data_IF_973893776513
#
_entry.id   IF_973893776513
#
_cell.length_a   1.000
_cell.length_b   1.000
_cell.length_c   1.000
_cell.angle_alpha   90.00
_cell.angle_beta   90.00
_cell.angle_gamma   90.00
#
_symmetry.space_group_name_H-M   'P 1'
#
loop_
_entity.id
_entity.type
_entity.pdbx_description
1 polymer ?
#
# COMPACT_ATOMS: atom_id res chain seq x y z
N UNK A 1 13.03 -9.62 18.33
CA UNK A 1 11.59 -9.14 18.67
C UNK A 1 11.28 -8.22 16.77
N UNK A 2 11.67 -7.43 16.99
CA UNK A 2 11.65 -6.54 15.42
C UNK A 2 11.11 -7.58 13.99
N UNK A 3 11.70 -8.37 14.20
CA UNK A 3 11.76 -9.44 12.61
C UNK A 3 9.79 -10.07 12.86
N UNK A 4 9.60 -10.19 14.28
CA UNK A 4 8.11 -10.95 14.50
C UNK A 4 7.34 -10.29 14.21
N UNK A 5 7.44 -8.52 15.12
CA UNK A 5 6.35 -7.57 15.23
C UNK A 5 6.43 -6.87 13.70
N UNK A 6 7.41 -6.95 12.50
CA UNK A 6 7.66 -6.69 11.21
C UNK A 6 6.62 -7.89 10.78
N UNK A 7 6.73 -8.89 10.86
CA UNK A 7 6.02 -10.49 10.09
C UNK A 7 4.16 -9.86 10.59
N UNK A 8 4.33 -9.95 11.43
CA UNK A 8 2.84 -9.92 11.99
C UNK A 8 1.94 -8.21 11.60
N UNK A 9 3.17 -7.30 11.50
CA UNK A 9 2.07 -5.77 11.12
C UNK A 9 1.88 -6.03 9.43
N UNK A 10 2.87 -6.85 8.57
CA UNK A 10 3.15 -7.12 7.52
C UNK A 10 1.66 -8.40 7.15
N UNK A 11 1.59 -9.22 8.10
CA UNK A 11 0.00 -9.73 7.73
C UNK A 11 -0.99 -9.21 7.88
N UNK A 12 -1.15 -8.07 9.01
CA UNK A 12 -2.22 -7.32 9.28
C UNK A 12 -2.35 -6.27 8.19
N UNK A 13 -1.45 -6.04 7.88
CA UNK A 13 -1.84 -5.24 6.20
C UNK A 13 -2.54 -5.97 5.44
N UNK A 14 -2.03 -7.06 5.09
CA UNK A 14 -2.53 -7.97 3.88
C UNK A 14 -3.58 -8.41 3.94
N UNK A 15 -3.91 -9.05 5.14
CA UNK A 15 -5.41 -9.04 5.74
C UNK A 15 -6.31 -7.91 5.64
N UNK A 16 -6.14 -6.81 6.40
CA UNK A 16 -7.06 -5.58 5.71
C UNK A 16 -7.18 -5.38 4.46
N UNK A 17 -6.13 -5.12 3.23
CA UNK A 17 -6.50 -5.16 1.91
C UNK A 17 -7.24 -6.17 2.08
N UNK A 18 -6.93 -7.39 1.95
CA UNK A 18 -8.00 -8.82 1.42
C UNK A 18 -9.35 -8.49 1.56
N UNK A 19 -9.79 -8.39 3.09
CA UNK A 19 -10.94 -7.73 3.43
C UNK A 19 -11.47 -6.97 2.80
N UNK A 20 -10.54 -5.62 2.05
CA UNK A 20 -11.84 -4.44 1.43
C UNK A 20 -11.79 -4.57 0.23
N UNK A 21 -11.72 -5.84 -0.75
CA UNK A 21 -12.08 -6.18 -1.88
C UNK A 21 -12.96 -6.96 -1.87
N UNK A 22 -13.39 -7.80 -0.43
CA UNK A 22 -14.65 -8.53 -0.37
C UNK A 22 -14.71 -10.19 -1.12
N UNK A 23 -13.66 -10.27 -1.69
CA UNK A 23 -14.01 -11.85 -2.65
C UNK A 23 -12.93 -12.57 -2.21
N UNK A 24 -13.27 -14.11 -2.13
CA UNK A 24 -12.67 -15.17 -1.83
C UNK A 24 -10.97 -14.87 -3.11
N UNK A 25 -11.30 -14.18 -4.00
CA UNK A 25 -10.51 -14.29 -5.34
C UNK A 25 -9.08 -12.97 -4.95
N UNK A 26 -8.74 -12.46 -3.86
CA UNK A 26 -7.93 -12.09 -3.33
C UNK A 26 -6.95 -12.48 -2.17
N UNK A 27 -7.20 -13.86 -2.14
CA UNK A 27 -6.30 -14.84 -1.17
C UNK A 27 -4.42 -14.50 -1.54
N UNK A 28 -3.72 -13.67 -0.94
CA UNK A 28 -2.50 -13.23 -1.62
C UNK A 28 -2.78 -12.49 -2.65
N UNK A 29 -1.39 -11.32 -2.29
CA UNK A 29 -1.31 -10.14 -3.67
C UNK A 29 -1.41 -10.94 -5.20
N UNK A 30 0.02 -11.86 -5.06
CA UNK A 30 0.37 -12.30 -6.16
C UNK A 30 -0.75 -13.87 -6.77
N UNK A 31 -1.56 -14.18 -5.96
CA UNK A 31 -2.35 -15.25 -6.05
C UNK A 31 -3.46 -14.41 -7.16
N UNK A 32 -3.91 -13.48 -6.61
CA UNK A 32 -5.33 -12.72 -6.88
C UNK A 32 -4.70 -11.46 -7.99
N UNK A 33 -3.09 -11.44 -8.06
CA UNK A 33 -2.76 -10.83 -9.95
C UNK A 33 -2.89 -11.81 -10.75
N UNK A 34 -2.64 -12.91 -10.58
CA UNK A 34 -2.49 -13.92 -11.58
C UNK A 34 -3.97 -14.34 -11.78
N UNK A 35 -4.61 -14.32 -10.46
CA UNK A 35 -6.62 -14.98 -11.25
C UNK A 35 -7.72 -14.12 -12.11
N UNK A 36 -6.40 -12.81 -11.48
CA UNK A 36 -7.32 -11.63 -12.63
C UNK A 36 -7.05 -11.33 -13.93
N UNK A 37 -5.93 -11.72 -14.09
CA UNK A 37 -4.70 -12.19 -15.52
C UNK A 37 -6.18 -13.42 -15.92
N UNK A 38 -5.93 -14.29 -15.55
CA UNK A 38 -6.59 -15.67 -16.08
C UNK A 38 -8.00 -14.75 -16.30
N UNK A 39 -8.57 -14.38 -16.07
CA UNK A 39 -10.37 -13.97 -16.02
C UNK A 39 -10.25 -13.30 -17.13
N UNK A 40 -8.92 -12.30 -17.24
CA UNK A 40 -8.96 -11.41 -18.76
C UNK A 40 -8.49 -12.12 -19.63
N UNK A 41 -7.72 -13.36 -19.80
CA UNK A 41 -7.54 -14.37 -21.20
C UNK A 41 -8.93 -15.14 -21.46
N UNK A 42 -9.98 -15.49 -20.02
CA UNK A 42 -11.04 -16.03 -20.54
C UNK A 42 -12.02 -14.82 -21.23
N UNK A 43 -11.96 -13.61 -20.79
CA UNK A 43 -12.61 -12.49 -20.79
C UNK A 43 -12.33 -12.41 -22.84
N UNK A 44 -10.96 -12.60 -23.46
CA UNK A 44 -10.26 -12.61 -24.65
C UNK A 44 -10.74 -13.67 -25.52
N UNK A 45 -10.94 -14.57 -24.55
CA UNK A 45 -11.61 -15.54 -25.64
C UNK A 45 -12.98 -15.39 -25.76
N UNK A 46 -13.94 -15.33 -24.80
CA UNK A 46 -15.46 -14.70 -25.14
C UNK A 46 -15.56 -13.62 -25.97
N UNK A 47 -14.17 -12.84 -26.05
CA UNK A 47 -14.35 -11.66 -27.32
C UNK A 47 -13.91 -12.35 -28.96
N UNK A 48 -13.49 -13.78 -28.70
CA UNK A 48 -12.36 -14.26 -29.91
C UNK A 48 -14.16 -15.15 -30.75
N UNK A 49 -14.57 -15.26 -29.23
CA UNK A 49 -16.33 -15.85 -29.67
C UNK A 49 -17.14 -14.89 -30.32
N UNK A 50 -17.21 -13.64 -29.69
CA UNK A 50 -18.11 -12.43 -30.28
C UNK A 50 -17.99 -12.21 -31.81
N UNK A 51 -15.91 -11.90 -31.99
CA UNK A 51 -16.03 -11.57 -33.25
C UNK A 51 -15.97 -12.62 -34.04
N UNK A 52 -16.10 -14.12 -33.90
CA UNK A 52 -16.70 -15.46 -34.73
C UNK A 52 -18.20 -15.04 -35.00
N UNK A 53 -19.33 -14.48 -34.12
CA UNK A 53 -20.28 -14.44 -34.01
C UNK A 53 -20.59 -13.39 -35.21
N UNK A 54 -19.98 -12.09 -34.44
CA UNK A 54 -20.13 -11.12 -35.57
C UNK A 54 -19.54 -11.21 -37.18
N UNK A 55 -18.74 -11.93 -37.55
CA UNK A 55 -18.26 -12.26 -38.60
C UNK A 55 -19.66 -13.39 -39.56
N UNK A 56 -20.04 -14.35 -38.66
CA UNK A 56 -21.02 -14.93 -38.98
C UNK A 56 -22.66 -14.37 -39.23
N UNK A 57 -22.60 -12.79 -38.82
CA UNK A 57 -23.24 -12.36 -38.71
C UNK A 57 -23.29 -11.19 -40.29
N UNK A 58 -21.91 -10.83 -40.24
CA UNK A 58 -21.53 -10.53 -41.81
C UNK A 58 -21.85 -11.20 -42.74
N UNK A 59 -21.77 -12.69 -42.57
CA UNK A 59 -22.11 -13.13 -44.47
C UNK A 59 -23.80 -13.32 -43.99
N UNK A 60 -24.67 -13.14 -42.81
CA UNK A 60 -26.01 -13.09 -43.21
C UNK A 60 -26.04 -11.82 -43.89
N UNK A 61 -25.73 -10.80 -42.90
CA UNK A 61 -26.08 -9.29 -43.58
C UNK A 61 -25.48 -9.34 -45.07
N UNK A 62 -24.77 -9.94 -45.39
CA UNK A 62 -23.98 -9.80 -47.15
C UNK A 62 -24.71 -11.23 -47.83
N UNK A 63 -26.48 -11.31 -47.36
CA UNK A 63 -26.53 -12.53 -48.13
C UNK A 63 -27.52 -11.51 -49.41
N UNK A 64 -28.07 -12.56 -50.06
CA UNK A 64 -28.91 -11.47 -51.65
C UNK A 64 -29.74 -10.91 -51.12
N UNK A 65 -30.92 -11.34 -49.83
CA UNK A 65 -31.59 -10.61 -49.27
C UNK A 65 -31.50 -9.36 -48.78
N UNK A 66 -29.89 -9.39 -48.44
CA UNK A 66 -29.35 -8.61 -47.33
C UNK A 66 -28.74 -7.52 -48.47
N UNK A 67 -27.85 -7.76 -49.48
CA UNK A 67 -27.53 -6.84 -50.54
C UNK A 67 -28.43 -6.14 -51.42
N UNK A 68 -29.98 -6.67 -51.49
CA UNK A 68 -31.17 -5.74 -52.28
C UNK A 68 -31.43 -4.56 -51.05
N UNK A 69 -31.21 -4.71 -49.89
CA UNK A 69 -31.63 -3.91 -49.21
C UNK A 69 -30.06 -2.88 -48.94
N UNK A 70 -29.39 -3.48 -48.99
CA UNK A 70 -28.05 -2.36 -49.14
C UNK A 70 -28.16 -1.08 -50.51
N UNK A 71 -28.31 -2.09 -51.36
CA UNK A 71 -28.24 -1.45 -52.79
C UNK A 71 -29.92 -0.06 -52.99
N UNK A 72 -30.57 -1.28 -52.14
CA UNK A 72 -32.03 -0.26 -52.34
C UNK A 72 -31.74 0.85 -51.34
N UNK A 73 -30.81 0.96 -50.16
CA UNK A 73 -30.98 2.03 -48.94
C UNK A 73 -29.90 2.50 -48.46
N UNK A 74 -28.48 1.96 -49.23
CA UNK A 74 -27.68 2.79 -49.67
C UNK A 74 -26.82 2.81 -47.86
N UNK A 75 -26.76 1.47 -47.34
CA UNK A 75 -26.25 1.23 -45.98
C UNK A 75 -25.22 0.54 -45.87
N UNK A 76 -23.97 0.53 -44.54
CA UNK A 76 -22.79 -0.57 -45.18
C UNK A 76 -23.19 -0.84 -43.79
N UNK A 77 -22.81 -2.19 -43.54
CA UNK A 77 -23.51 -3.38 -41.89
C UNK A 77 -21.82 -3.67 -41.80
N UNK A 78 -21.04 -3.44 -41.63
CA UNK A 78 -19.80 -4.06 -41.28
C UNK A 78 -19.23 -4.31 -39.52
N UNK A 79 -19.47 -5.10 -39.11
CA UNK A 79 -19.27 -5.31 -37.76
C UNK A 79 -17.68 -5.65 -37.51
N UNK A 80 -16.40 -5.51 -38.49
CA UNK A 80 -15.38 -6.06 -38.67
C UNK A 80 -14.35 -5.50 -37.90
N UNK A 81 -14.83 -4.24 -37.54
CA UNK A 81 -13.53 -3.88 -36.47
C UNK A 81 -13.87 -3.01 -35.05
N UNK A 82 -15.27 -3.83 -34.84
CA UNK A 82 -15.74 -3.29 -33.64
C UNK A 82 -14.61 -4.01 -31.95
N UNK A 83 -14.40 -5.19 -32.50
CA UNK A 83 -13.75 -5.54 -31.44
C UNK A 83 -12.23 -5.55 -31.03
N UNK A 84 -11.19 -4.44 -32.08
CA UNK A 84 -9.53 -4.51 -31.78
C UNK A 84 -9.79 -3.24 -30.57
N UNK A 85 -10.14 -2.32 -30.42
CA UNK A 85 -10.47 -1.64 -29.50
C UNK A 85 -10.64 -2.28 -28.10
N UNK A 86 -11.36 -3.04 -27.69
CA UNK A 86 -11.89 -3.97 -26.65
C UNK A 86 -10.57 -4.73 -26.47
N UNK A 87 -10.15 -5.42 -27.88
CA UNK A 87 -8.64 -6.45 -26.99
C UNK A 87 -7.87 -5.78 -26.59
N UNK A 88 -7.37 -4.43 -27.00
CA UNK A 88 -6.64 -3.21 -26.67
C UNK A 88 -6.45 -3.03 -25.13
N UNK A 89 -7.82 -2.82 -24.77
CA UNK A 89 -8.39 -2.07 -23.42
C UNK A 89 -8.00 -3.83 -22.31
N UNK A 90 -8.32 -4.79 -23.06
CA UNK A 90 -8.35 -6.15 -21.87
C UNK A 90 -6.83 -6.51 -21.87
N UNK A 91 -6.01 -6.18 -22.78
CA UNK A 91 -4.46 -6.77 -23.15
C UNK A 91 -4.23 -5.31 -22.20
N UNK A 92 -4.15 -4.46 -22.07
CA UNK A 92 -3.57 -3.29 -20.73
C UNK A 92 -3.86 -3.57 -19.98
N UNK A 93 -5.16 -4.32 -19.62
CA UNK A 93 -5.69 -3.99 -18.03
C UNK A 93 -4.45 -5.54 -17.12
N UNK A 94 -3.99 -6.57 -18.14
CA UNK A 94 -2.88 -7.13 -17.49
C UNK A 94 -1.80 -6.49 -17.13
N UNK A 95 -1.23 -5.39 -17.65
CA UNK A 95 -0.55 -4.46 -17.16
C UNK A 95 -0.48 -3.44 -15.99
N UNK A 96 -2.07 -3.22 -15.94
CA UNK A 96 -2.93 -2.54 -14.94
C UNK A 96 -2.71 -3.38 -13.71
N UNK A 97 -3.29 -4.54 -13.89
CA UNK A 97 -2.74 -5.49 -12.95
C UNK A 97 -1.51 -5.83 -12.44
N UNK A 98 -0.60 -5.97 -12.90
CA UNK A 98 0.88 -6.27 -12.56
C UNK A 98 1.61 -5.04 -11.87
N UNK A 99 1.09 -3.74 -12.59
CA UNK A 99 1.31 -2.48 -11.61
C UNK A 99 0.60 -1.91 -10.23
N UNK A 100 -0.34 -2.79 -9.93
CA UNK A 100 -1.31 -3.27 -8.54
C UNK A 100 -0.59 -3.47 -7.71
N UNK A 101 -0.38 -5.33 -8.09
CA UNK A 101 0.45 -6.11 -7.39
C UNK A 101 1.72 -5.75 -6.87
N UNK A 102 2.51 -5.33 -8.46
CA UNK A 102 3.46 -4.82 -7.66
C UNK A 102 3.68 -3.37 -6.49
N UNK A 103 2.74 -2.19 -6.40
CA UNK A 103 2.73 -1.78 -6.01
C UNK A 103 2.22 -2.08 -4.31
N UNK A 104 1.26 -2.97 -4.11
CA UNK A 104 1.24 -3.59 -3.23
C UNK A 104 2.63 -4.60 -2.49
N UNK A 105 2.88 -5.10 -3.32
CA UNK A 105 3.97 -5.95 -2.94
C UNK A 105 5.32 -5.38 -2.19
N UNK A 106 5.59 -4.06 -2.88
CA UNK A 106 6.33 -3.05 -2.81
C UNK A 106 6.27 -2.33 -1.36
N UNK A 107 4.94 -2.29 -0.98
CA UNK A 107 4.13 -1.53 0.75
C UNK A 107 4.82 -2.92 1.67
N UNK A 108 4.26 -3.74 1.34
CA UNK A 108 4.66 -4.83 2.04
C UNK A 108 5.56 -5.71 2.39
N UNK A 109 6.74 -5.33 1.24
CA UNK A 109 8.01 -5.76 1.43
C UNK A 109 8.84 -4.21 2.52
N UNK A 110 8.86 -3.00 1.66
CA UNK A 110 9.74 -2.05 1.44
C UNK A 110 8.83 -1.30 2.53
N UNK A 111 8.16 -0.61 2.15
CA UNK A 111 7.58 0.74 2.72
C UNK A 111 6.91 0.24 4.36
N UNK A 112 6.14 -0.74 4.98
CA UNK A 112 6.03 -1.52 6.48
C UNK A 112 7.51 -1.44 7.04
N UNK A 113 8.63 -1.79 6.29
CA UNK A 113 9.90 -1.79 6.94
C UNK A 113 10.36 -0.45 7.66
N UNK A 114 10.13 0.21 6.88
CA UNK A 114 10.40 1.42 6.83
C UNK A 114 9.61 2.17 8.46
N UNK A 115 8.54 1.85 9.04
CA UNK A 115 7.71 2.35 10.27
C UNK A 115 8.86 1.83 11.22
N UNK A 116 9.73 1.24 11.47
CA UNK A 116 10.30 1.24 12.93
C UNK A 116 12.08 1.81 12.46
N UNK A 117 12.46 2.37 11.33
CA UNK A 117 13.50 2.77 10.79
C UNK A 117 13.63 4.59 11.44
N UNK A 118 14.57 5.35 12.17
CA UNK A 118 14.62 7.27 12.16
C UNK A 118 15.90 6.76 11.28
N UNK A 119 16.00 7.19 10.08
CA UNK A 119 16.57 7.30 9.38
C UNK A 119 18.14 8.51 9.74
N UNK A 120 17.61 9.35 9.99
CA UNK A 120 17.89 10.94 10.85
C UNK A 120 19.12 10.29 11.76
N UNK A 121 18.90 9.44 12.47
CA UNK A 121 19.56 8.71 13.79
C UNK A 121 20.61 7.68 13.29
N UNK A 122 20.19 7.09 12.13
CA UNK A 122 20.85 5.76 11.44
C UNK A 122 20.21 4.48 12.65
N UNK A 123 18.97 4.84 13.34
CA UNK A 123 18.23 3.50 13.54
C UNK A 123 17.69 2.66 13.52
N UNK A 124 18.21 1.15 13.35
CA UNK A 124 16.58 0.28 12.99
C UNK A 124 15.33 0.20 13.17
N UNK A 125 15.90 0.47 14.84
CA UNK A 125 14.59 0.21 15.55
C UNK A 125 14.46 1.77 16.34
N UNK A 126 13.75 2.85 16.00
CA UNK A 126 14.00 3.60 16.56
C UNK A 126 13.63 3.91 17.45
N UNK A 127 12.64 3.30 18.11
CA UNK A 127 12.28 4.10 19.58
C UNK A 127 12.97 2.82 20.37
N UNK A 128 13.35 1.57 20.06
CA UNK A 128 14.27 0.72 21.18
C UNK A 128 15.84 1.45 21.44
N UNK A 129 16.46 1.56 19.53
CA UNK A 129 17.25 1.68 19.82
C UNK A 129 18.03 3.34 20.61
N UNK A 130 16.81 4.20 20.53
CA UNK A 130 17.03 5.61 21.13
C UNK A 130 17.19 5.56 22.61
N UNK A 131 16.04 4.95 23.39
CA UNK A 131 15.96 4.61 24.25
C UNK A 131 17.02 3.57 24.87
N UNK A 132 17.58 2.95 24.23
CA UNK A 132 18.85 2.09 24.83
C UNK A 132 20.03 3.08 24.72
N UNK A 133 19.95 4.10 23.73
CA UNK A 133 20.96 4.74 23.81
C UNK A 133 21.30 5.44 24.76
N UNK A 134 19.87 6.48 25.30
CA UNK A 134 19.82 7.30 26.13
C UNK A 134 20.27 6.49 27.43
N UNK A 135 19.63 5.01 27.57
CA UNK A 135 19.77 4.38 29.13
C UNK A 135 21.38 3.77 29.24
N UNK A 136 22.63 3.90 27.82
CA UNK A 136 23.69 3.97 28.43
C UNK A 136 24.37 5.29 29.06
N UNK A 137 24.29 6.34 28.49
CA UNK A 137 24.51 7.34 29.29
C UNK A 137 23.86 7.74 30.37
N UNK A 138 22.93 6.96 30.69
CA UNK A 138 22.48 7.60 32.52
C UNK A 138 23.55 6.29 32.62
N UNK A 139 23.74 5.22 32.89
CA UNK A 139 24.59 4.08 33.44
C UNK A 139 25.78 4.83 33.56
N UNK A 140 26.20 5.86 32.40
CA UNK A 140 27.58 6.40 32.48
C UNK A 140 27.84 7.54 33.77
N UNK A 141 26.81 8.25 33.61
CA UNK A 141 26.74 9.12 34.39
C UNK A 141 25.76 9.00 35.80
N UNK A 142 25.87 7.31 36.11
CA UNK A 142 25.21 7.39 37.63
C UNK A 142 26.85 6.46 38.05
N UNK A 143 27.44 5.84 37.26
CA UNK A 143 29.08 5.41 37.44
C UNK A 143 30.04 6.75 37.98
N UNK A 144 29.79 7.70 37.05
CA UNK A 144 30.62 8.56 37.22
C UNK A 144 29.89 9.24 39.06
N UNK A 145 28.99 9.62 38.90
CA UNK A 145 28.07 10.01 40.33
C UNK A 145 28.72 9.05 41.51
N UNK A 146 28.13 7.93 41.37
CA UNK A 146 28.71 6.81 42.24
C UNK A 146 30.32 7.18 42.37
N UNK A 147 31.25 7.47 41.51
CA UNK A 147 32.68 7.59 41.97
C UNK A 147 32.88 9.08 42.67
N UNK A 148 32.11 10.01 42.38
CA UNK A 148 32.40 11.43 43.04
C UNK A 148 32.12 11.18 44.38
N UNK A 149 30.92 10.63 44.53
CA UNK A 149 30.19 10.29 46.10
C UNK A 149 31.21 9.77 47.34
N UNK A 150 31.96 8.65 46.30
CA UNK A 150 33.15 7.66 46.89
C UNK A 150 34.24 8.56 47.29
N UNK A 151 34.47 9.77 46.46
CA UNK A 151 36.16 10.49 46.24
C UNK A 151 35.41 11.64 47.34
N UNK A 152 34.44 12.08 47.37
CA UNK A 152 33.62 13.19 48.58
C UNK A 152 33.80 12.28 49.87
N UNK A 153 33.31 11.43 50.53
CA UNK A 153 33.34 10.45 51.58
C UNK A 153 34.92 10.92 51.76
N UNK A 154 35.65 9.90 51.48
CA UNK A 154 37.13 9.67 51.51
C UNK A 154 38.14 11.32 51.96
N UNK A 155 37.11 12.59 51.10
CA UNK A 155 38.05 13.81 51.21
C UNK A 155 37.42 13.96 53.02
N UNK A 156 36.18 13.81 53.07
CA UNK A 156 35.83 14.61 54.73
C UNK A 156 36.40 13.62 55.30
N UNK A 157 36.80 12.12 55.33
CA UNK A 157 37.40 11.52 55.99
C UNK A 157 38.89 11.93 56.22
N UNK A 158 39.37 12.40 55.52
CA UNK A 158 40.98 12.11 55.16
C UNK A 158 41.24 13.82 56.06
N UNK A 159 40.29 14.95 55.74
CA UNK A 159 39.95 16.03 56.35
C UNK A 159 39.52 15.97 57.61
N UNK A 160 38.97 15.12 58.34
CA UNK A 160 39.01 15.24 59.35
C UNK A 160 39.83 14.10 60.53
N UNK A 161 40.33 13.09 60.20
CA UNK A 161 41.55 12.71 60.64
C UNK A 161 42.63 13.79 60.29
N UNK A 162 42.88 14.58 59.82
CA UNK A 162 43.88 15.50 59.50
C UNK A 162 43.49 16.56 60.84
N UNK A 163 42.82 16.78 60.63
CA UNK A 163 42.10 18.15 62.22
C UNK A 163 42.05 17.50 63.33
N UNK A 164 41.76 15.69 63.32
CA UNK A 164 42.17 14.51 64.77
C UNK A 164 43.43 14.84 64.90
N UNK A 165 44.35 14.85 63.92
CA UNK A 165 45.64 14.45 63.83
C UNK A 165 46.51 15.65 64.79
N UNK A 166 46.54 16.81 63.93
CA UNK A 166 46.60 18.07 64.25
C UNK A 166 46.30 18.83 65.59
N UNK A 167 45.11 18.31 66.19
CA UNK A 167 44.49 18.43 67.73
C UNK A 167 45.59 18.08 68.69
N UNK A 168 45.58 16.82 68.70
CA UNK A 168 46.13 15.89 69.34
C UNK A 168 47.92 16.47 69.22
N UNK A 169 48.27 16.58 68.27
CA UNK A 169 49.48 16.87 68.33
C UNK A 169 50.12 18.56 68.74
N UNK A 170 48.87 19.58 68.53
CA UNK A 170 48.65 20.70 69.36
C UNK A 170 49.21 20.63 70.99
N UNK A 171 48.16 19.89 71.14
CA UNK A 171 48.03 19.57 72.46
C UNK A 171 48.99 18.77 73.24
N UNK A 172 50.13 17.67 72.88
CA UNK A 172 51.34 17.79 72.84
C UNK A 172 51.91 18.60 72.65
N UNK A 173 51.95 19.58 72.03
CA UNK A 173 53.20 20.20 72.01
C UNK A 173 52.86 21.57 73.29
N UNK A 174 51.74 22.18 73.44
CA UNK A 174 51.65 22.32 74.44
C UNK A 174 52.25 21.94 75.94
N UNK A 175 51.66 20.85 76.02
CA UNK A 175 52.42 20.02 77.07
C UNK A 175 53.47 19.73 77.44
N UNK A 176 54.05 19.79 76.25
CA UNK A 176 55.79 19.39 76.12
C UNK A 176 56.11 21.15 75.98
N UNK A 177 55.73 22.29 75.85
CA UNK A 177 56.44 23.58 75.97
C UNK A 177 56.72 23.29 74.33
N UNK A 178 57.06 22.85 73.55
CA UNK A 178 57.42 22.63 72.00
C UNK A 178 56.84 23.42 71.17
N UNK A 179 57.95 24.00 70.51
CA UNK A 179 57.42 24.66 69.27
C UNK A 179 56.60 24.37 68.50
N UNK A 180 55.10 24.51 67.65
CA UNK A 180 54.26 23.66 66.97
C UNK A 180 54.82 23.30 65.45
N UNK A 181 54.30 21.83 65.30
CA UNK A 181 54.50 21.79 64.12
C UNK A 181 53.68 21.24 63.37
N UNK A 182 54.23 21.55 61.69
CA UNK A 182 53.17 21.61 60.49
C UNK A 182 53.36 20.62 60.35
N UNK A 183 52.17 19.98 60.86
CA UNK A 183 51.32 18.47 60.20
C UNK A 183 50.77 19.26 58.77
N UNK A 184 51.21 19.03 57.26
CA UNK A 184 50.64 18.51 56.28
C UNK A 184 49.26 17.57 56.34
N UNK A 185 48.39 18.04 56.26
CA UNK A 185 47.31 17.15 55.97
C UNK A 185 47.16 17.16 54.14
N UNK A 186 47.41 15.85 54.19
CA UNK A 186 47.09 15.64 52.42
C UNK A 186 45.53 15.14 52.24
N UNK A 187 44.64 15.99 51.57
CA UNK A 187 43.85 15.42 51.46
C UNK A 187 43.15 14.98 49.37
N UNK A 188 42.39 13.97 49.60
CA UNK A 188 42.64 13.36 48.31
C UNK A 188 42.29 14.17 46.51
N UNK A 189 42.26 14.11 46.41
CA UNK A 189 42.09 14.90 45.07
C UNK A 189 41.00 15.08 44.27
N UNK A 190 39.81 16.31 44.13
CA UNK A 190 38.67 15.51 43.44
C UNK A 190 38.76 15.46 42.10
N UNK A 191 37.61 14.06 41.54
CA UNK A 191 37.63 13.57 40.47
C UNK A 191 36.74 14.50 39.67
N UNK A 192 37.61 15.23 38.27
CA UNK A 192 37.27 16.37 37.29
C UNK A 192 36.58 15.26 36.55
N UNK A 193 35.04 14.85 36.52
CA UNK A 193 34.32 14.48 35.93
C UNK A 193 33.23 14.93 35.44
N UNK A 194 32.77 15.43 34.22
CA UNK A 194 31.79 15.95 33.52
C UNK A 194 30.45 14.90 33.12
N UNK A 195 29.43 15.75 33.52
CA UNK A 195 28.00 13.96 33.03
C UNK A 195 27.87 14.87 31.84
N UNK A 196 28.16 13.19 31.11
CA UNK A 196 27.31 13.21 29.32
C UNK A 196 26.48 13.86 29.23
N UNK A 197 25.93 14.79 28.32
CA UNK A 197 24.41 15.34 27.93
C UNK A 197 23.85 14.25 27.01
N UNK A 198 23.26 13.95 26.85
CA UNK A 198 21.96 12.97 26.12
C UNK A 198 21.39 13.79 25.27
N UNK A 199 21.85 13.35 24.20
CA UNK A 199 21.22 14.04 22.58
C UNK A 199 19.80 13.04 22.56
N UNK A 200 19.55 12.03 23.08
CA UNK A 200 18.38 11.16 22.78
C UNK A 200 17.15 11.43 23.66
N UNK A 201 16.24 10.98 23.56
CA UNK A 201 14.72 11.67 24.38
C UNK A 201 14.83 12.97 24.39
N UNK A 202 15.14 14.10 23.63
CA UNK A 202 15.08 15.24 23.58
C UNK A 202 13.33 16.04 23.79
N UNK A 203 12.24 14.97 23.42
CA UNK A 203 11.20 15.14 23.38
C UNK A 203 10.33 14.07 25.20
N UNK A 204 11.25 13.59 25.19
CA UNK A 204 11.34 13.04 26.68
C UNK A 204 10.41 11.34 26.43
N UNK A 205 9.39 11.35 26.75
CA UNK A 205 8.32 9.84 26.29
C UNK A 205 7.81 10.14 25.23
N UNK A 206 7.65 11.28 24.49
CA UNK A 206 7.11 11.52 23.22
C UNK A 206 7.54 10.90 22.47
N UNK A 207 8.37 10.06 22.36
CA UNK A 207 9.25 9.81 21.15
C UNK A 207 8.24 9.06 20.54
N UNK A 208 7.54 8.13 21.12
CA UNK A 208 6.68 6.93 21.07
C UNK A 208 5.58 7.46 19.69
N UNK A 209 4.68 8.45 20.41
CA UNK A 209 4.00 8.86 19.63
C UNK A 209 4.46 9.81 18.51
N UNK A 210 5.80 10.80 18.56
CA UNK A 210 6.02 11.34 17.47
C UNK A 210 6.37 10.31 16.40
N UNK A 211 6.87 9.21 16.63
CA UNK A 211 7.39 8.02 15.25
C UNK A 211 5.85 7.56 14.92
N UNK A 212 5.06 7.18 15.63
CA UNK A 212 4.22 6.66 14.89
C UNK A 212 3.03 7.53 14.21
N UNK A 213 3.30 8.87 14.35
CA UNK A 213 2.85 9.85 13.73
C UNK A 213 3.78 10.01 12.59
N UNK A 214 4.82 10.00 12.84
CA UNK A 214 5.49 10.18 11.33
C UNK A 214 5.61 9.20 10.64
N UNK A 215 5.51 7.83 11.02
CA UNK A 215 5.79 6.17 10.02
C UNK A 215 4.13 6.66 9.37
N UNK A 216 3.15 6.68 10.42
CA UNK A 216 1.89 6.82 9.78
C UNK A 216 1.86 7.63 8.53
N UNK A 217 2.26 9.05 8.42
CA UNK A 217 2.43 10.52 7.73
C UNK A 217 2.97 9.71 6.35
N UNK A 218 4.20 9.02 6.57
CA UNK A 218 5.15 8.47 5.90
C UNK A 218 4.45 7.37 4.61
N UNK A 219 3.65 6.54 5.24
CA UNK A 219 2.72 5.62 4.39
C UNK A 219 1.47 6.09 3.92
N UNK A 220 1.01 7.30 4.64
CA UNK A 220 0.01 8.07 3.42
C UNK A 220 0.22 8.35 2.65
N UNK A 221 1.65 9.08 2.60
CA UNK A 221 2.34 9.45 1.48
C UNK A 221 2.48 8.71 0.53
N UNK A 222 3.23 7.64 0.90
CA UNK A 222 3.59 6.36 -0.17
C UNK A 222 2.40 5.78 -0.61
N UNK A 223 1.73 5.70 0.25
CA UNK A 223 -0.35 5.06 -0.30
C UNK A 223 -0.66 5.98 -1.78
N UNK A 224 -0.50 7.28 -1.78
CA UNK A 224 -1.21 8.49 -2.48
C UNK A 224 -0.28 8.24 -3.35
N UNK A 225 1.15 7.96 -3.11
CA UNK A 225 1.82 7.83 -4.44
C UNK A 225 2.33 6.84 -5.71
N UNK A 226 1.70 6.18 -4.59
CA UNK A 226 2.20 4.85 -5.57
C UNK A 226 1.07 3.22 -5.75
N UNK A 227 -0.02 3.89 -4.59
CA UNK A 227 -1.11 2.85 -5.08
C UNK A 227 -2.59 3.63 -5.51
N UNK A 228 -2.62 4.74 -4.90
CA UNK A 228 -3.35 5.74 -5.75
C UNK A 228 -3.73 5.67 -6.92
N UNK A 229 -2.82 5.82 -7.18
CA UNK A 229 -2.88 6.37 -8.90
C UNK A 229 -2.86 5.32 -9.83
N UNK A 230 -2.19 3.76 -9.66
CA UNK A 230 -2.72 2.61 -10.28
C UNK A 230 -3.79 1.88 -10.12
N UNK A 231 -4.54 2.70 -8.73
CA UNK A 231 -6.04 1.62 -8.49
C UNK A 231 -7.05 2.45 -9.52
N UNK A 232 -6.34 3.95 -9.83
CA UNK A 232 -7.36 5.15 -10.27
C UNK A 232 -7.57 4.67 -12.48
N UNK A 233 -5.86 4.02 -12.33
CA UNK A 233 -5.46 4.17 -14.00
C UNK A 233 -6.12 2.41 -14.04
N UNK A 234 -6.13 1.74 -13.15
CA UNK A 234 -6.85 1.01 -13.95
C UNK A 234 -8.34 0.58 -14.08
N UNK A 235 -9.00 1.66 -12.71
CA UNK A 235 -10.42 1.87 -12.65
C UNK A 235 -11.09 2.23 -13.93
N UNK A 236 -10.03 3.87 -14.55
CA UNK A 236 -10.32 4.12 -15.86
C UNK A 236 -10.10 3.21 -17.23
N UNK A 237 -9.47 2.31 -17.11
CA UNK A 237 -9.37 1.06 -18.32
C UNK A 237 -10.61 0.26 -17.81
N UNK A 238 -10.85 0.00 -16.77
CA UNK A 238 -11.88 -0.70 -16.78
C UNK A 238 -13.62 0.29 -17.78
N UNK A 239 -13.70 1.14 -17.11
CA UNK A 239 -14.61 2.05 -17.49
C UNK A 239 -14.55 2.77 -18.54
N UNK A 240 -13.34 2.20 -19.59
CA UNK A 240 -13.25 2.84 -20.58
C UNK A 240 -13.88 1.40 -21.50
N UNK A 241 -13.29 0.47 -21.30
CA UNK A 241 -13.81 -1.29 -21.36
C UNK A 241 -14.97 -1.34 -21.59
N UNK A 242 -16.03 -0.64 -20.54
CA UNK A 242 -17.16 -1.36 -20.38
C UNK A 242 -17.87 -0.54 -21.37
N UNK A 243 -17.53 1.19 -21.81
CA UNK A 243 -18.05 1.99 -22.62
C UNK A 243 -17.92 1.31 -24.26
N UNK A 244 -17.02 0.69 -24.21
CA UNK A 244 -16.62 0.31 -25.36
C UNK A 244 -17.36 -1.07 -25.98
N UNK A 245 -17.87 -2.16 -25.18
CA UNK A 245 -18.30 -3.22 -24.91
C UNK A 245 -20.24 -2.76 -25.69
N UNK A 246 -20.52 -1.91 -24.45
CA UNK A 246 -21.54 -1.33 -24.15
C UNK A 246 -22.29 -0.66 -25.93
N UNK A 247 -21.04 0.43 -26.43
CA UNK A 247 -21.02 0.75 -27.68
C UNK A 247 -20.95 -0.34 -29.18
N UNK A 248 -20.01 -1.57 -28.74
CA UNK A 248 -20.40 -2.59 -29.80
C UNK A 248 -21.47 -3.28 -29.78
N UNK A 249 -22.32 -3.82 -28.65
CA UNK A 249 -23.33 -4.25 -28.81
C UNK A 249 -24.18 -3.27 -29.13
N UNK A 250 -24.47 -1.95 -28.70
CA UNK A 250 -25.39 -1.09 -29.39
C UNK A 250 -25.31 -1.06 -30.90
N UNK A 251 -24.10 -0.92 -31.33
CA UNK A 251 -23.85 -1.02 -32.60
C UNK A 251 -24.59 -2.20 -33.57
N UNK A 252 -24.18 -3.51 -32.99
CA UNK A 252 -24.49 -4.32 -33.24
C UNK A 252 -26.39 -4.58 -33.31
N UNK A 253 -27.03 -3.80 -32.70
CA UNK A 253 -28.54 -4.65 -32.36
C UNK A 253 -29.04 -3.24 -33.12
N UNK A 254 -28.59 -1.81 -33.30
CA UNK A 254 -28.64 -0.75 -34.68
C UNK A 254 -28.79 -1.29 -35.52
N UNK A 255 -27.78 -2.23 -35.92
CA UNK A 255 -28.00 -2.63 -37.19
C UNK A 255 -29.09 -3.80 -37.73
N UNK A 256 -29.33 -4.35 -36.82
CA UNK A 256 -30.49 -4.95 -36.73
C UNK A 256 -32.31 -3.80 -37.08
N UNK A 257 -32.22 -3.09 -36.26
CA UNK A 257 -33.14 -2.31 -36.22
C UNK A 257 -33.21 -1.09 -37.56
N UNK A 258 -32.10 -0.87 -38.14
CA UNK A 258 -32.22 -0.61 -39.42
C UNK A 258 -32.92 -1.32 -40.69
N UNK A 259 -32.29 -2.59 -40.42
CA UNK A 259 -32.94 -3.67 -41.54
C UNK A 259 -34.18 -4.22 -41.22
N UNK A 260 -34.91 -4.68 -39.79
CA UNK A 260 -36.41 -4.46 -39.88
C UNK A 260 -37.34 -3.40 -40.21
N UNK A 261 -36.86 -2.46 -39.62
CA UNK A 261 -37.74 -0.98 -39.86
C UNK A 261 -38.23 -0.66 -41.38
N UNK A 262 -37.68 -1.79 -42.51
CA UNK A 262 -37.73 -1.25 -43.80
C UNK A 262 -39.17 -1.82 -44.20
N UNK A 263 -39.82 -0.85 -45.16
CA UNK A 263 -40.60 -1.62 -45.53
C UNK A 263 -40.60 -2.52 -46.56
N UNK A 264 -40.65 -3.80 -46.86
CA UNK A 264 -40.59 -4.02 -48.48
C UNK A 264 -41.54 -4.42 -48.92
N UNK A 265 -41.03 -4.45 -50.22
CA UNK A 265 -42.08 -3.86 -51.42
C UNK A 265 -42.91 -5.98 -51.29
N UNK A 266 -44.49 -5.47 -51.67
CA UNK A 266 -44.86 -7.22 -51.17
C UNK A 266 -44.38 -8.04 -52.00
N UNK A 267 -43.66 -7.90 -53.00
CA UNK A 267 -43.65 -8.98 -54.39
C UNK A 267 -42.14 -10.08 -53.25
N UNK A 268 -41.79 -9.18 -52.10
CA UNK A 268 -40.34 -10.01 -51.94
C UNK A 268 -40.45 -10.30 -50.44
N UNK A 269 -41.88 -10.59 -50.01
CA UNK A 269 -42.62 -11.10 -48.72
C UNK A 269 -41.94 -12.22 -48.28
N UNK A 270 -42.10 -13.58 -49.47
CA UNK A 270 -41.90 -14.68 -49.33
C UNK A 270 -40.76 -14.71 -48.86
N UNK A 271 -39.37 -14.22 -49.62
CA UNK A 271 -38.09 -13.97 -49.49
C UNK A 271 -37.34 -13.85 -47.79
N UNK A 272 -37.96 -13.06 -46.93
CA UNK A 272 -38.01 -12.53 -46.30
C UNK A 272 -38.79 -12.87 -45.07
N UNK A 273 -39.29 -13.80 -45.43
CA UNK A 273 -40.70 -14.80 -44.12
C UNK A 273 -39.55 -15.22 -43.01
N UNK A 274 -38.85 -15.89 -43.32
CA UNK A 274 -37.96 -16.62 -42.09
C UNK A 274 -36.65 -15.77 -41.69
N UNK A 275 -36.22 -14.65 -42.75
CA UNK A 275 -35.11 -14.09 -42.58
C UNK A 275 -34.66 -13.31 -41.25
N UNK A 276 -35.84 -12.24 -41.61
CA UNK A 276 -36.00 -11.76 -39.61
C UNK A 276 -36.13 -12.24 -38.27
N UNK A 277 -36.05 -13.23 -37.86
CA UNK A 277 -35.52 -14.15 -36.94
C UNK A 277 -34.25 -15.08 -37.23
N UNK A 278 -33.66 -15.22 -38.63
CA UNK A 278 -32.28 -15.74 -38.70
C UNK A 278 -31.44 -14.43 -38.29
N UNK A 279 -31.59 -13.31 -38.76
CA UNK A 279 -31.07 -11.76 -38.29
C UNK A 279 -31.22 -11.64 -36.62
N UNK A 280 -32.79 -11.62 -35.88
CA UNK A 280 -32.74 -11.45 -34.50
C UNK A 280 -31.48 -12.47 -33.73
N UNK A 281 -31.71 -13.38 -34.18
CA UNK A 281 -30.92 -14.82 -33.62
C UNK A 281 -29.20 -15.09 -33.64
N UNK A 282 -29.31 -14.41 -35.07
CA UNK A 282 -27.83 -13.97 -35.16
C UNK A 282 -26.97 -13.16 -34.51
N UNK A 283 -27.63 -11.78 -34.57
CA UNK A 283 -27.80 -10.93 -33.62
C UNK A 283 -27.41 -11.31 -31.83
N UNK A 284 -28.55 -11.45 -31.42
CA UNK A 284 -28.51 -12.40 -30.06
C UNK A 284 -26.85 -12.81 -29.52
N UNK A 285 -26.54 -13.55 -30.99
CA UNK A 285 -25.85 -15.19 -30.61
C UNK A 285 -24.09 -14.06 -30.74
N UNK A 286 -23.78 -12.80 -31.68
CA UNK A 286 -23.12 -11.68 -31.21
C UNK A 286 -22.80 -10.82 -30.37
N UNK A 287 -24.20 -10.24 -29.60
CA UNK A 287 -24.19 -9.60 -28.65
C UNK A 287 -23.93 -10.29 -27.35
N UNK A 288 -24.41 -11.76 -26.90
CA UNK A 288 -24.74 -12.40 -25.74
C UNK A 288 -23.28 -12.20 -24.79
N UNK A 289 -21.89 -12.28 -25.81
CA UNK A 289 -20.67 -12.39 -25.28
C UNK A 289 -20.39 -11.12 -24.94
N UNK A 290 -20.14 -10.16 -25.81
CA UNK A 290 -20.19 -8.75 -25.05
C UNK A 290 -20.89 -7.92 -23.99
N UNK A 291 -22.00 -8.49 -23.72
CA UNK A 291 -22.93 -8.28 -22.42
C UNK A 291 -21.96 -8.91 -21.29
N UNK A 292 -21.41 -10.02 -21.36
CA UNK A 292 -20.93 -11.15 -20.42
C UNK A 292 -19.80 -10.30 -19.78
N UNK A 293 -19.11 -9.79 -20.99
CA UNK A 293 -17.77 -9.55 -20.68
C UNK A 293 -17.92 -7.94 -20.11
N UNK A 294 -19.12 -7.35 -20.64
CA UNK A 294 -19.29 -6.23 -19.84
C UNK A 294 -19.64 -6.54 -18.21
N UNK A 295 -20.42 -7.17 -18.05
CA UNK A 295 -21.16 -7.55 -16.85
C UNK A 295 -20.04 -8.11 -15.94
N UNK A 296 -18.83 -8.62 -16.19
CA UNK A 296 -18.03 -8.87 -15.73
C UNK A 296 -16.83 -7.97 -15.45
N UNK A 297 -16.47 -7.06 -16.53
CA UNK A 297 -15.72 -6.04 -16.29
C UNK A 297 -16.80 -4.96 -14.93
N UNK A 298 -17.45 -4.76 -15.23
CA UNK A 298 -18.53 -3.81 -14.08
C UNK A 298 -17.96 -4.48 -12.90
N UNK A 299 -18.17 -5.56 -12.50
CA UNK A 299 -18.13 -6.34 -11.49
C UNK A 299 -16.35 -6.01 -10.83
N UNK A 300 -15.51 -6.12 -11.79
CA UNK A 300 -14.22 -5.97 -11.27
C UNK A 300 -14.19 -4.30 -11.12
N UNK A 301 -14.75 -3.38 -12.02
CA UNK A 301 -14.42 -2.12 -11.99
C UNK A 301 -15.01 -1.61 -10.59
N UNK A 302 -16.36 -1.99 -9.92
CA UNK A 302 -16.95 -1.92 -8.67
C UNK A 302 -15.89 -2.19 -7.63
N UNK A 303 -15.24 -3.48 -7.56
CA UNK A 303 -14.75 -3.74 -6.58
C UNK A 303 -13.18 -2.96 -6.94
N UNK A 304 -12.42 -2.42 -7.67
CA UNK A 304 -12.06 -1.19 -7.66
C UNK A 304 -11.79 0.08 -7.03
N UNK A 305 -13.04 0.58 -7.33
CA UNK A 305 -14.09 1.46 -7.06
C UNK A 305 -13.86 1.84 -5.34
N UNK A 306 -14.59 0.16 -5.07
CA UNK A 306 -14.67 0.00 -3.37
C UNK A 306 -13.40 0.24 -2.96
N UNK A 307 -11.78 -0.30 -3.50
CA UNK A 307 -10.63 -0.11 -3.13
C UNK A 307 -10.40 1.62 -3.25
N UNK A 308 -10.44 2.20 -4.37
CA UNK A 308 -10.29 3.85 -4.16
C UNK A 308 -11.05 4.73 -2.89
N UNK A 309 -12.22 4.24 -2.99
CA UNK A 309 -12.83 4.48 -1.14
C UNK A 309 -12.71 3.94 -0.42
N UNK A 310 -11.94 3.11 -0.31
CA UNK A 310 -11.29 2.91 1.14
C UNK A 310 -10.08 3.14 1.29
N UNK A 311 -9.19 3.43 0.77
CA UNK A 311 -7.60 4.01 0.47
C UNK A 311 -6.89 5.23 1.95
N UNK A 312 -8.42 5.64 1.33
CA UNK A 312 -8.12 7.58 2.17
C UNK A 312 -8.05 6.76 4.02
N UNK A 313 -8.80 6.04 4.02
CA UNK A 313 -9.63 5.62 5.28
C UNK A 313 -8.27 4.57 5.86
N UNK A 314 -7.98 3.64 5.29
CA UNK A 314 -7.03 2.78 5.25
C UNK A 314 -6.27 2.96 6.45
N UNK A 315 -5.19 4.11 6.43
CA UNK A 315 -4.63 4.21 7.44
C UNK A 315 -4.74 4.63 8.20
N UNK A 316 -5.87 5.44 8.79
CA UNK A 316 -6.20 5.74 9.87
C UNK A 316 -7.09 4.00 10.37
N UNK A 317 -7.53 3.52 10.08
CA UNK A 317 -7.83 2.04 10.39
C UNK A 317 -6.58 1.02 10.72
N UNK A 318 -5.10 1.46 10.25
CA UNK A 318 -4.35 0.94 10.54
C UNK A 318 -3.09 1.10 11.52
N UNK A 319 -3.27 2.80 11.84
CA UNK A 319 -2.52 3.14 12.88
C UNK A 319 -2.36 2.26 14.23
N UNK A 320 -3.21 1.69 14.96
CA UNK A 320 -3.36 1.05 15.96
C UNK A 320 -2.40 -0.29 15.24
N UNK A 321 -2.24 -0.34 15.08
CA UNK A 321 -1.54 -1.81 14.50
C UNK A 321 0.08 -1.15 14.46
N UNK A 322 0.40 -0.11 13.56
CA UNK A 322 1.84 0.72 13.20
C UNK A 322 2.22 1.13 15.49
N UNK A 323 1.11 1.65 16.06
CA UNK A 323 1.31 1.66 17.44
C UNK A 323 1.81 0.87 17.96
N UNK A 324 1.29 -0.58 18.09
CA UNK A 324 1.02 -1.39 18.35
C UNK A 324 3.05 -2.56 18.50
N UNK A 325 2.76 -2.31 17.30
CA UNK A 325 4.07 -3.14 16.82
C UNK A 325 5.40 -2.51 16.97
N UNK A 326 5.47 -0.90 17.21
CA UNK A 326 6.32 0.07 17.66
C UNK A 326 7.21 -0.23 18.83
N UNK A 327 6.27 -1.05 19.78
CA UNK A 327 6.29 -0.77 21.37
C UNK A 327 6.20 -2.22 21.30
N UNK A 328 5.34 -3.29 20.91
CA UNK A 328 5.16 -4.75 21.49
C UNK A 328 5.83 -5.57 20.69
#
# INVERSE_FOLDING_TARGET
>A
MKPKRLADLRETFTDMFERAFGDPLFIGISQAGNLLKYLIDSLIALLDTAEEKCRSLNVVLNSPPSELIEYVFQTNISVESITGEIRGYLNGLKHDIDSLTHALTNMVRQEISEVFVNPAMGFADAVADEIYSHFVIVGKNENSLKKKVKTFIRQVQAAGEGFQTSDRSAAQDIKSRKAPAQQKTTVPVSIQSQFEESDYLKERLKLKDRHVNSSVATMAGSLNVSLVPVANILFDTLLALELSLEAASASIKGSANLLLCLALPGKLFGMFSDWDEKIKGAIDRAVKPLDEIAATVEGVRKAVGNLIAFLPNFIHKFKPYIDNAIFE
#
